data_IF_795296472190
#
_entry.id   IF_795296472190
#
_cell.length_a   1.000
_cell.length_b   1.000
_cell.length_c   1.000
_cell.angle_alpha   90.00
_cell.angle_beta   90.00
_cell.angle_gamma   90.00
#
_symmetry.space_group_name_H-M   'P 1'
#
loop_
_entity.id
_entity.type
_entity.pdbx_description
1 polymer ?
#
# COMPACT_ATOMS: atom_id res chain seq x y z
N UNK A 1 17.30 1.80 -7.12
CA UNK A 1 16.87 2.91 -6.50
C UNK A 1 17.07 3.09 -5.46
N UNK A 2 16.88 4.10 -5.03
CA UNK A 2 16.83 4.70 -3.51
C UNK A 2 15.39 5.13 -3.08
N UNK A 3 14.49 4.85 -4.01
CA UNK A 3 13.04 5.17 -4.06
C UNK A 3 12.02 4.33 -5.01
N UNK A 4 10.85 4.19 -4.52
CA UNK A 4 9.57 3.88 -4.89
C UNK A 4 9.30 4.66 -5.84
N UNK A 5 8.87 3.97 -6.68
CA UNK A 5 8.17 4.00 -8.68
C UNK A 5 7.06 4.15 -8.91
N UNK A 6 6.11 4.68 -9.53
CA UNK A 6 5.20 4.31 -10.29
C UNK A 6 5.24 3.47 -11.77
N UNK A 7 6.49 3.01 -11.99
CA UNK A 7 6.99 2.57 -13.20
C UNK A 7 6.03 0.90 -13.49
N UNK A 8 5.60 0.36 -14.27
CA UNK A 8 5.29 -0.53 -14.08
C UNK A 8 6.80 -2.09 -14.82
N UNK A 9 6.05 -3.49 -14.39
CA UNK A 9 6.84 -4.07 -13.89
C UNK A 9 6.15 -5.30 -14.92
N UNK A 10 7.84 -5.85 -15.27
CA UNK A 10 7.65 -7.38 -16.44
C UNK A 10 7.36 -8.18 -15.68
N UNK A 11 6.41 -9.16 -16.66
CA UNK A 11 5.52 -10.29 -16.46
C UNK A 11 6.30 -11.04 -17.27
N UNK A 12 7.02 -12.46 -17.07
CA UNK A 12 7.72 -12.71 -17.93
C UNK A 12 7.05 -14.39 -17.91
N UNK A 13 6.76 -14.90 -18.81
CA UNK A 13 6.17 -16.64 -18.86
C UNK A 13 6.85 -17.31 -19.25
N UNK A 14 7.65 -18.25 -19.13
CA UNK A 14 8.29 -19.59 -19.92
C UNK A 14 7.77 -20.72 -19.35
N UNK A 15 7.46 -21.46 -20.68
CA UNK A 15 7.27 -23.03 -20.75
C UNK A 15 8.65 -23.65 -21.46
N UNK A 16 9.28 -24.19 -20.61
CA UNK A 16 10.01 -25.37 -21.23
C UNK A 16 9.78 -26.59 -22.08
N UNK A 17 8.83 -26.87 -21.85
CA UNK A 17 7.97 -27.88 -22.50
C UNK A 17 7.44 -28.03 -24.09
N UNK A 18 7.16 -25.93 -23.88
CA UNK A 18 6.09 -25.62 -24.72
C UNK A 18 6.65 -24.47 -25.71
N UNK A 19 7.87 -23.94 -26.65
CA UNK A 19 8.34 -22.76 -27.07
C UNK A 19 7.19 -21.77 -28.00
N UNK A 20 5.95 -22.08 -28.21
CA UNK A 20 4.95 -21.67 -28.97
C UNK A 20 5.02 -20.13 -27.83
N UNK A 21 4.69 -19.09 -28.58
CA UNK A 21 4.17 -17.69 -28.02
C UNK A 21 3.19 -18.18 -26.91
N UNK A 22 3.05 -17.82 -26.01
CA UNK A 22 1.96 -17.35 -24.74
C UNK A 22 1.36 -15.88 -24.77
N UNK A 23 0.60 -15.89 -25.26
CA UNK A 23 -0.32 -14.99 -25.80
C UNK A 23 -0.71 -14.25 -24.08
N UNK A 24 -0.16 -13.33 -23.60
CA UNK A 24 -0.17 -12.65 -22.49
C UNK A 24 -0.99 -11.16 -22.59
N UNK A 25 -1.56 -10.84 -21.65
CA UNK A 25 -2.08 -9.68 -21.70
C UNK A 25 -1.69 -8.57 -20.40
N UNK A 26 -1.70 -7.18 -20.30
CA UNK A 26 -1.10 -6.59 -19.28
C UNK A 26 -2.14 -6.80 -18.63
N UNK A 27 -1.69 -6.12 -17.15
CA UNK A 27 -2.62 -6.49 -15.58
C UNK A 27 -1.91 -5.60 -14.51
N UNK A 28 -2.07 -6.18 -13.63
CA UNK A 28 -1.97 -5.95 -12.65
C UNK A 28 -0.97 -6.79 -11.54
N UNK A 29 -0.43 -6.80 -10.40
CA UNK A 29 -0.15 -7.96 -9.26
C UNK A 29 -0.95 -8.56 -9.24
N UNK A 30 -2.42 -8.29 -9.09
CA UNK A 30 -3.49 -8.75 -8.57
C UNK A 30 -3.69 -10.29 -9.41
N UNK A 31 -3.17 -10.00 -10.49
CA UNK A 31 -3.59 -11.27 -11.71
C UNK A 31 -2.70 -12.08 -11.78
N UNK A 32 -1.66 -12.04 -10.70
CA UNK A 32 -0.41 -13.04 -11.09
C UNK A 32 -0.56 -14.81 -10.09
N UNK A 33 -1.38 -14.71 -9.17
CA UNK A 33 -2.32 -15.39 -8.41
C UNK A 33 -3.07 -16.34 -8.75
N UNK A 34 -4.17 -15.70 -9.67
CA UNK A 34 -4.95 -16.47 -10.68
C UNK A 34 -4.38 -17.14 -12.09
N UNK A 35 -3.17 -16.30 -12.20
CA UNK A 35 -2.18 -16.98 -13.62
C UNK A 35 -1.39 -18.38 -12.82
N UNK A 36 -0.92 -18.05 -11.87
CA UNK A 36 -0.50 -19.22 -10.84
C UNK A 36 -1.30 -20.63 -10.99
N UNK A 37 -2.89 -20.44 -10.54
CA UNK A 37 -3.74 -21.46 -10.59
C UNK A 37 -4.18 -21.73 -11.87
N UNK A 38 -4.02 -20.86 -12.89
CA UNK A 38 -4.43 -21.51 -13.66
C UNK A 38 -3.48 -22.75 -14.55
N UNK A 39 -2.25 -22.02 -14.58
CA UNK A 39 -0.87 -23.22 -14.96
C UNK A 39 -1.15 -24.33 -14.16
N UNK A 40 -1.57 -24.41 -12.83
CA UNK A 40 -1.35 -25.90 -11.72
C UNK A 40 -3.09 -26.91 -11.75
N UNK A 41 -3.64 -25.82 -12.80
CA UNK A 41 -5.13 -26.36 -12.80
C UNK A 41 -5.78 -26.52 -11.57
N UNK A 42 -5.64 -25.55 -11.07
CA UNK A 42 -6.57 -25.62 -9.69
C UNK A 42 -7.73 -24.42 -9.70
N UNK A 43 -8.65 -24.50 -9.53
CA UNK A 43 -9.60 -23.67 -9.48
C UNK A 43 -9.35 -22.63 -8.54
N UNK A 44 -9.77 -21.03 -9.39
CA UNK A 44 -9.77 -20.09 -8.76
C UNK A 44 -10.46 -19.68 -7.35
N UNK A 45 -10.79 -19.19 -6.56
CA UNK A 45 -11.63 -19.36 -5.57
C UNK A 45 -11.92 -17.75 -5.74
N UNK A 46 -13.50 -17.86 -5.36
CA UNK A 46 -14.23 -16.81 -5.45
C UNK A 46 -14.22 -15.67 -4.40
N UNK A 47 -13.26 -15.29 -3.99
CA UNK A 47 -12.54 -14.38 -3.27
C UNK A 47 -10.95 -13.47 -4.21
N UNK A 48 -10.92 -14.05 -4.52
CA UNK A 48 -9.91 -13.99 -5.87
C UNK A 48 -10.69 -13.26 -7.47
N UNK A 49 -10.20 -12.04 -7.24
CA UNK A 49 -11.40 -11.24 -8.22
C UNK A 49 -10.48 -10.68 -9.53
N UNK A 50 -8.76 -11.02 -9.54
CA UNK A 50 -7.90 -10.79 -10.63
C UNK A 50 -7.98 -12.20 -11.48
N UNK A 51 -7.67 -12.00 -12.82
CA UNK A 51 -8.08 -12.66 -14.19
C UNK A 51 -6.47 -13.08 -14.54
N UNK A 52 -6.46 -14.39 -14.77
CA UNK A 52 -4.90 -14.92 -15.69
C UNK A 52 -4.52 -13.99 -16.45
N UNK A 53 -3.56 -14.09 -16.97
CA UNK A 53 -2.46 -13.44 -17.47
C UNK A 53 -2.38 -13.78 -19.01
N UNK A 54 -2.69 -15.23 -18.85
CA UNK A 54 -2.37 -16.26 -20.31
C UNK A 54 -3.77 -16.26 -20.26
N UNK A 55 -4.26 -15.92 -21.80
CA UNK A 55 -5.06 -15.86 -22.84
C UNK A 55 -5.51 -17.09 -23.46
N UNK A 56 -6.67 -17.87 -22.78
CA UNK A 56 -6.95 -19.12 -23.70
C UNK A 56 -6.06 -20.30 -23.58
N UNK A 57 -5.28 -20.36 -23.05
CA UNK A 57 -4.54 -21.30 -22.65
C UNK A 57 -4.19 -21.73 -21.19
N UNK A 58 -4.85 -23.12 -20.86
CA UNK A 58 -4.63 -23.66 -19.77
C UNK A 58 -3.92 -25.15 -19.59
N UNK A 59 -3.10 -25.50 -18.76
CA UNK A 59 -1.97 -26.36 -18.51
C UNK A 59 -2.43 -27.91 -18.41
N UNK A 60 -3.69 -27.59 -17.60
CA UNK A 60 -4.01 -28.98 -16.78
C UNK A 60 -3.43 -29.56 -15.80
N UNK A 61 -3.70 -30.87 -15.18
CA UNK A 61 -3.49 -31.05 -13.97
C UNK A 61 -1.95 -31.49 -13.56
N UNK A 62 -1.08 -31.67 -12.65
CA UNK A 62 0.48 -32.07 -12.67
C UNK A 62 1.36 -31.28 -12.83
N UNK A 63 1.37 -29.94 -13.24
CA UNK A 63 2.23 -29.15 -13.76
C UNK A 63 3.09 -28.72 -12.38
N UNK A 64 4.30 -28.19 -12.76
CA UNK A 64 5.14 -27.85 -11.64
C UNK A 64 5.35 -25.90 -11.60
N UNK A 65 5.53 -25.30 -11.02
CA UNK A 65 5.91 -23.93 -10.92
C UNK A 65 6.57 -23.43 -10.49
N UNK A 66 7.46 -22.63 -11.15
CA UNK A 66 8.31 -21.60 -10.08
C UNK A 66 8.56 -20.12 -10.56
N UNK A 67 8.07 -19.49 -9.59
CA UNK A 67 7.63 -18.12 -9.60
C UNK A 67 8.69 -17.82 -9.19
N UNK A 68 9.45 -16.56 -10.15
CA UNK A 68 10.80 -15.70 -8.96
C UNK A 68 10.06 -14.11 -9.62
N UNK A 69 10.09 -13.47 -8.17
CA UNK A 69 10.06 -12.48 -7.77
C UNK A 69 11.24 -11.80 -8.00
N UNK A 70 11.59 -10.65 -8.64
CA UNK A 70 12.62 -9.62 -8.68
C UNK A 70 12.50 -8.34 -8.19
N UNK A 71 12.13 -8.24 -6.92
CA UNK A 71 11.71 -7.16 -5.99
C UNK A 71 12.44 -6.05 -6.68
N UNK A 72 11.89 -4.73 -6.44
CA UNK A 72 12.37 -3.02 -7.18
C UNK A 72 12.56 -3.28 -8.47
N UNK A 73 12.66 -4.73 -9.67
CA UNK A 73 12.73 -4.72 -10.86
C UNK A 73 11.92 -4.66 -11.65
N UNK A 74 11.85 -2.87 -12.06
CA UNK A 74 10.65 -2.44 -12.93
C UNK A 74 11.21 -1.84 -14.31
N UNK A 75 10.22 -2.17 -15.49
CA UNK A 75 10.35 -1.05 -16.74
C UNK A 75 11.07 0.43 -16.64
N UNK A 76 12.11 0.71 -16.97
CA UNK A 76 12.46 1.89 -16.52
C UNK A 76 12.31 2.94 -18.45
N UNK A 77 12.86 3.88 -18.01
CA UNK A 77 12.62 4.88 -19.24
C UNK A 77 13.97 5.16 -20.46
N UNK A 78 15.13 4.15 -20.28
CA UNK A 78 16.21 3.28 -20.82
C UNK A 78 16.79 4.88 -21.31
N UNK A 79 16.92 5.86 -20.14
CA UNK A 79 17.89 6.70 -19.86
C UNK A 79 19.25 6.92 -19.02
N UNK A 80 19.67 8.36 -19.02
CA UNK A 80 21.09 7.89 -17.86
C UNK A 80 20.74 7.59 -16.15
N UNK A 81 19.42 7.39 -15.90
CA UNK A 81 18.42 7.21 -14.67
C UNK A 81 18.55 5.55 -14.54
N UNK A 82 18.10 5.35 -15.51
CA UNK A 82 17.77 3.69 -15.70
C UNK A 82 19.12 2.68 -14.98
N UNK A 83 18.83 2.33 -14.25
CA UNK A 83 20.03 1.25 -13.93
C UNK A 83 20.13 0.12 -14.60
N UNK A 84 19.01 -0.48 -14.80
CA UNK A 84 18.94 -1.84 -15.03
C UNK A 84 19.36 -1.25 -16.80
N UNK A 85 18.89 -0.33 -17.42
CA UNK A 85 19.25 -0.19 -18.96
C UNK A 85 20.93 0.09 -19.52
N UNK A 86 21.47 0.68 -18.18
CA UNK A 86 22.47 1.05 -18.29
C UNK A 86 23.83 -0.42 -17.96
N UNK A 87 22.65 -1.44 -17.13
CA UNK A 87 23.76 -2.60 -16.77
C UNK A 87 24.09 -3.40 -17.61
N UNK A 88 25.22 -3.95 -17.82
CA UNK A 88 25.42 -5.53 -18.53
C UNK A 88 24.30 -6.67 -18.32
N UNK A 89 23.35 -6.78 -18.84
CA UNK A 89 22.22 -7.71 -18.22
C UNK A 89 21.82 -8.91 -19.87
N UNK A 90 22.67 -9.40 -19.82
CA UNK A 90 22.69 -10.10 -21.55
C UNK A 90 21.24 -11.33 -21.03
N UNK A 91 21.15 -11.47 -20.21
CA UNK A 91 20.24 -13.30 -19.92
C UNK A 91 18.91 -12.47 -19.83
N UNK A 92 18.56 -11.19 -19.25
CA UNK A 92 17.27 -10.34 -19.08
C UNK A 92 16.69 -10.15 -20.01
N UNK A 93 17.92 -9.60 -20.46
CA UNK A 93 17.63 -8.91 -22.37
C UNK A 93 17.50 -9.60 -23.24
N UNK A 94 17.92 -11.10 -23.30
CA UNK A 94 16.94 -11.98 -24.27
C UNK A 94 16.26 -12.76 -23.55
N UNK A 95 15.63 -12.40 -21.96
CA UNK A 95 14.77 -12.93 -21.92
C UNK A 95 13.11 -11.55 -22.35
N UNK A 96 13.55 -10.73 -22.38
CA UNK A 96 12.67 -9.68 -23.20
C UNK A 96 12.73 -9.85 -24.79
N UNK A 97 13.74 -10.30 -25.20
CA UNK A 97 13.82 -10.63 -26.82
C UNK A 97 12.80 -11.95 -26.98
N UNK A 98 13.03 -13.18 -26.44
CA UNK A 98 12.99 -14.42 -26.88
C UNK A 98 11.50 -14.80 -26.41
N UNK A 99 11.15 -14.24 -25.05
CA UNK A 99 9.96 -15.37 -24.20
C UNK A 99 8.43 -14.32 -24.43
N UNK A 100 7.56 -14.69 -23.67
CA UNK A 100 6.25 -14.16 -24.08
C UNK A 100 6.40 -13.09 -22.57
N UNK A 101 6.20 -11.72 -22.76
CA UNK A 101 5.82 -10.97 -21.24
C UNK A 101 4.61 -9.89 -21.43
N UNK A 102 4.45 -9.45 -20.79
CA UNK A 102 3.23 -8.35 -20.32
C UNK A 102 3.97 -7.37 -19.25
N UNK A 103 2.84 -6.59 -19.35
CA UNK A 103 3.01 -5.41 -18.33
C UNK A 103 2.27 -5.17 -17.48
N UNK A 104 2.80 -5.59 -15.88
CA UNK A 104 1.61 -5.26 -15.06
C UNK A 104 1.86 -3.97 -14.21
N UNK A 105 0.72 -3.36 -13.64
CA UNK A 105 0.73 -2.16 -12.61
C UNK A 105 0.75 -3.07 -11.21
N UNK A 106 1.88 -1.94 -10.86
CA UNK A 106 2.49 -2.48 -9.16
C UNK A 106 2.12 -1.04 -7.88
N UNK A 107 1.59 -0.01 -8.73
CA UNK A 107 1.66 0.83 -7.83
C UNK A 107 0.30 1.81 -8.33
N UNK A 108 -0.25 2.59 -7.28
CA UNK A 108 -1.21 3.56 -7.17
C UNK A 108 -2.36 2.27 -7.11
N UNK A 109 -3.76 3.13 -7.37
CA UNK A 109 -4.76 2.35 -7.26
C UNK A 109 -5.01 0.55 -7.50
N UNK A 110 -4.23 0.38 -8.55
CA UNK A 110 -3.68 -0.67 -9.19
C UNK A 110 -3.56 -2.13 -8.16
N UNK A 111 -3.05 -1.18 -6.72
CA UNK A 111 -2.29 -2.42 -5.67
C UNK A 111 -3.10 -1.42 -4.44
N UNK A 112 -4.21 -1.25 -4.71
CA UNK A 112 -4.86 -0.44 -3.17
C UNK A 112 -4.28 0.88 -2.22
N UNK A 113 -3.14 1.35 -3.30
CA UNK A 113 -2.82 2.42 -2.72
C UNK A 113 -3.74 3.73 -3.35
N UNK A 114 -3.17 5.15 -2.92
CA UNK A 114 -3.99 5.97 -3.65
C UNK A 114 -3.44 6.70 -4.74
N UNK A 115 -4.08 7.34 -5.52
CA UNK A 115 -3.45 7.58 -6.90
C UNK A 115 -2.64 7.86 -7.17
N UNK A 116 -1.74 7.78 -7.99
CA UNK A 116 -0.50 7.79 -8.50
C UNK A 116 1.07 8.14 -7.02
N UNK A 117 0.27 7.45 -5.90
CA UNK A 117 1.11 6.40 -5.20
C UNK A 117 2.03 5.65 -5.86
N UNK A 118 3.28 6.00 -5.56
CA UNK A 118 4.01 5.16 -5.72
C UNK A 118 3.97 3.43 -5.11
N UNK A 119 4.36 2.40 -5.97
CA UNK A 119 4.13 1.12 -5.15
C UNK A 119 4.91 0.42 -3.87
N UNK A 120 4.99 -0.25 -3.04
CA UNK A 120 5.89 -1.06 -2.64
C UNK A 120 5.80 -2.34 -1.99
N UNK A 121 6.81 -2.81 -1.29
CA UNK A 121 6.93 -4.52 -1.25
C UNK A 121 5.87 -5.21 -0.69
N UNK A 122 5.20 -4.57 0.54
CA UNK A 122 3.85 -4.80 1.41
C UNK A 122 3.01 -4.67 0.31
N UNK A 123 2.73 -3.16 -0.16
CA UNK A 123 1.67 -3.97 -1.23
C UNK A 123 1.62 -4.86 -2.44
N UNK A 124 2.74 -4.49 -2.98
CA UNK A 124 2.64 -5.78 -3.91
C UNK A 124 2.72 -6.66 -3.91
N UNK A 125 3.58 -7.63 -2.24
CA UNK A 125 2.98 -8.75 -1.87
C UNK A 125 1.89 -9.17 -1.27
N UNK A 126 1.12 -8.46 -1.22
CA UNK A 126 -0.16 -8.34 -0.47
C UNK A 126 -0.90 -8.60 -1.44
N UNK A 127 -1.26 -7.90 -2.82
CA UNK A 127 -2.01 -8.20 -4.05
C UNK A 127 -1.57 -9.55 -4.51
N UNK A 128 0.01 -9.51 -4.72
CA UNK A 128 0.56 -11.03 -5.60
C UNK A 128 0.01 -12.05 -4.63
N UNK A 129 -0.41 -12.24 -3.30
CA UNK A 129 -1.01 -12.73 -2.64
C UNK A 129 -2.62 -13.48 -2.61
N UNK A 130 -3.01 -12.58 -2.37
CA UNK A 130 -4.41 -12.17 -2.29
C UNK A 130 -5.29 -12.57 -3.91
N UNK A 131 -4.68 -12.47 -4.58
CA UNK A 131 -4.92 -12.44 -6.64
C UNK A 131 -5.81 -11.85 -6.67
N UNK A 132 -5.85 -10.16 -5.66
CA UNK A 132 -6.68 -9.08 -6.14
C UNK A 132 -6.42 -7.75 -5.65
N UNK A 133 -7.09 -6.76 -6.33
CA UNK A 133 -6.60 -5.19 -5.27
C UNK A 133 -6.77 -5.73 -3.74
N UNK A 134 -5.58 -5.30 -3.19
CA UNK A 134 -5.88 -4.94 -1.75
C UNK A 134 -6.18 -3.85 -1.04
N UNK A 135 -6.60 -2.74 -0.93
CA UNK A 135 -6.58 -1.39 0.00
C UNK A 135 -6.14 -1.52 0.53
N UNK A 136 -5.01 -0.60 0.77
CA UNK A 136 -4.30 -0.36 2.20
C UNK A 136 -4.80 0.20 3.14
N UNK A 137 -4.10 -0.05 4.49
CA UNK A 137 -5.08 0.78 5.66
C UNK A 137 -4.97 2.24 5.39
N UNK A 138 -3.88 3.23 4.79
CA UNK A 138 -4.04 4.73 4.66
C UNK A 138 -5.06 4.98 4.08
N UNK A 139 -5.13 4.13 2.61
CA UNK A 139 -6.36 4.35 1.90
C UNK A 139 -7.72 4.08 2.24
N UNK A 140 -8.07 3.03 2.96
CA UNK A 140 -9.10 2.80 4.04
C UNK A 140 -9.78 3.86 4.84
N UNK A 141 -8.95 4.23 6.03
CA UNK A 141 -8.59 5.45 6.60
C UNK A 141 -9.74 6.54 6.34
N UNK A 142 -8.67 7.63 5.03
CA UNK A 142 -8.98 8.32 4.51
C UNK A 142 -10.33 8.00 3.81
N UNK A 143 -10.96 6.79 3.32
CA UNK A 143 -11.81 6.42 2.97
C UNK A 143 -13.18 7.09 3.99
N UNK A 144 -12.67 6.49 5.17
CA UNK A 144 -13.76 7.00 6.51
C UNK A 144 -13.63 8.09 6.91
N UNK A 145 -12.37 8.80 6.75
CA UNK A 145 -12.60 10.23 6.92
C UNK A 145 -13.60 10.78 6.39
N UNK A 146 -13.49 10.95 4.96
CA UNK A 146 -13.99 11.53 4.41
C UNK A 146 -15.33 11.00 4.01
N UNK A 147 -16.20 10.29 4.21
CA UNK A 147 -17.27 9.27 4.30
C UNK A 147 -18.11 9.38 5.68
N UNK A 148 -16.61 10.10 6.79
CA UNK A 148 -18.07 10.37 8.26
C UNK A 148 -17.85 8.36 8.81
N UNK A 149 -17.77 7.62 8.62
CA UNK A 149 -17.50 6.54 8.64
C UNK A 149 -16.60 6.37 9.72
N UNK A 150 -15.73 6.58 9.91
CA UNK A 150 -14.30 6.90 10.88
C UNK A 150 -14.79 6.97 11.94
N UNK A 151 -15.96 8.05 12.35
CA UNK A 151 -16.41 8.51 13.59
C UNK A 151 -17.30 7.79 14.05
N UNK A 152 -17.50 6.70 13.09
CA UNK A 152 -18.77 5.43 13.69
C UNK A 152 -17.99 4.55 14.10
N UNK A 153 -17.04 4.63 13.98
CA UNK A 153 -15.98 3.13 14.67
C UNK A 153 -16.38 2.78 16.08
N UNK A 154 -17.16 2.04 16.44
CA UNK A 154 -17.17 1.22 17.62
C UNK A 154 -16.16 1.06 18.79
N UNK A 155 -15.03 1.02 18.20
CA UNK A 155 -13.98 0.32 19.08
C UNK A 155 -13.71 1.55 19.78
N UNK A 156 -13.06 2.34 18.68
CA UNK A 156 -12.95 4.48 18.91
C UNK A 156 -14.22 4.33 19.88
N UNK A 157 -15.22 4.52 20.06
CA UNK A 157 -16.10 5.27 20.91
C UNK A 157 -16.13 4.13 22.16
N UNK A 158 -15.76 2.95 22.02
CA UNK A 158 -16.02 1.82 23.73
C UNK A 158 -14.53 2.74 24.23
N UNK A 159 -13.57 2.76 23.76
CA UNK A 159 -11.93 3.37 23.93
C UNK A 159 -12.70 4.51 24.81
N UNK A 160 -13.83 5.72 24.08
CA UNK A 160 -13.38 6.99 24.90
C UNK A 160 -14.69 7.08 25.66
N UNK A 161 -15.33 5.92 25.26
CA UNK A 161 -16.91 5.58 26.78
C UNK A 161 -16.07 5.13 28.09
N UNK A 162 -15.20 4.17 27.40
CA UNK A 162 -14.36 3.59 28.73
C UNK A 162 -13.23 4.63 29.63
N UNK A 163 -12.44 5.96 28.70
CA UNK A 163 -11.92 6.43 29.32
C UNK A 163 -12.94 7.54 30.38
N UNK A 164 -14.00 7.99 30.05
CA UNK A 164 -14.94 9.39 30.23
C UNK A 164 -15.78 8.22 31.40
N UNK A 165 -16.22 7.07 31.72
CA UNK A 165 -16.73 6.46 32.48
C UNK A 165 -16.04 6.26 33.92
N UNK A 166 -14.43 5.92 33.40
CA UNK A 166 -13.25 5.29 34.29
C UNK A 166 -12.91 6.74 34.99
N UNK A 167 -12.79 7.91 34.74
CA UNK A 167 -12.26 9.53 35.17
C UNK A 167 -11.01 9.47 34.47
N UNK A 168 -10.11 8.48 33.81
CA UNK A 168 -9.14 8.19 33.10
C UNK A 168 -8.99 8.89 31.77
N UNK A 169 -7.37 9.11 31.26
CA UNK A 169 -7.23 9.76 30.32
C UNK A 169 -7.22 8.82 29.12
N UNK A 170 -7.51 9.13 27.64
CA UNK A 170 -6.96 9.15 26.18
C UNK A 170 -5.68 9.23 25.96
N UNK A 171 -5.17 7.95 24.99
CA UNK A 171 -3.77 8.53 24.95
C UNK A 171 -3.46 8.10 23.39
N UNK A 172 -3.22 8.92 22.48
CA UNK A 172 -2.91 8.79 21.06
C UNK A 172 -1.25 8.54 20.77
N UNK A 173 -1.05 7.60 20.10
CA UNK A 173 0.66 7.59 19.36
C UNK A 173 0.23 7.86 17.72
N UNK A 174 0.77 9.24 17.51
CA UNK A 174 0.32 9.51 16.30
C UNK A 174 1.75 9.84 15.39
N UNK A 175 2.09 9.48 13.92
CA UNK A 175 3.00 10.28 13.33
C UNK A 175 2.43 11.44 12.98
N UNK A 176 3.56 12.38 13.43
CA UNK A 176 3.30 13.85 12.48
C UNK A 176 3.37 14.21 11.45
N UNK A 177 2.47 13.46 10.45
CA UNK A 177 2.71 13.65 8.90
C UNK A 177 1.60 13.65 8.07
N UNK A 178 1.46 14.37 6.87
CA UNK A 178 0.33 14.02 6.28
C UNK A 178 0.75 12.83 5.26
N UNK A 179 1.72 12.65 4.69
CA UNK A 179 2.71 11.79 3.65
C UNK A 179 2.49 10.04 3.46
N UNK A 180 2.55 10.05 4.70
CA UNK A 180 3.14 8.51 5.05
C UNK A 180 2.15 7.39 5.00
N UNK A 181 2.12 6.42 4.45
CA UNK A 181 1.28 5.31 4.55
C UNK A 181 1.28 4.38 5.87
N UNK A 182 2.50 4.89 6.97
CA UNK A 182 2.46 4.51 8.09
C UNK A 182 1.36 5.24 9.19
N UNK A 183 1.03 6.75 8.45
CA UNK A 183 0.21 7.37 9.47
C UNK A 183 -0.51 8.56 8.75
N UNK A 184 -1.61 9.31 9.49
CA UNK A 184 -1.62 10.88 9.14
C UNK A 184 -2.04 11.04 10.42
N UNK A 185 -1.76 12.45 10.75
CA UNK A 185 -2.18 13.05 11.90
C UNK A 185 -3.57 13.70 11.67
N UNK A 186 -4.38 13.27 11.23
CA UNK A 186 -5.66 13.51 10.61
C UNK A 186 -6.68 12.54 11.42
N UNK A 187 -6.29 11.33 11.70
CA UNK A 187 -6.65 10.15 12.40
C UNK A 187 -7.07 10.30 13.83
N UNK A 188 -5.75 11.39 14.06
CA UNK A 188 -5.81 11.08 16.02
C UNK A 188 -6.42 12.08 16.36
N UNK A 189 -6.51 13.32 15.47
CA UNK A 189 -7.32 14.73 15.22
C UNK A 189 -9.11 14.44 15.42
N UNK A 190 -9.22 13.38 14.54
CA UNK A 190 -10.64 13.05 14.25
C UNK A 190 -11.05 12.11 15.93
N UNK A 191 -10.21 11.30 16.12
CA UNK A 191 -10.62 10.92 17.75
C UNK A 191 -10.47 12.00 18.57
N UNK A 192 -10.07 13.52 19.05
CA UNK A 192 -10.13 14.26 19.39
C UNK A 192 -11.45 15.27 19.45
N UNK A 193 -12.24 15.05 18.05
CA UNK A 193 -13.18 15.37 18.00
C UNK A 193 -14.39 14.93 18.34
N UNK A 194 -14.05 13.30 18.14
CA UNK A 194 -14.91 12.04 18.27
C UNK A 194 -15.00 12.64 20.06
N UNK A 195 -13.89 12.36 20.72
CA UNK A 195 -14.15 12.36 22.20
C UNK A 195 -14.12 13.87 22.49
N UNK A 196 -14.14 14.95 22.14
CA UNK A 196 -15.29 16.39 22.63
C UNK A 196 -16.76 16.00 22.50
N UNK A 197 -16.91 15.70 21.06
CA UNK A 197 -18.76 14.85 20.82
C UNK A 197 -19.28 14.04 21.81
N UNK A 198 -18.50 13.44 22.61
CA UNK A 198 -18.75 12.36 23.27
C UNK A 198 -18.36 13.24 24.86
N UNK A 199 -18.05 14.35 25.21
CA UNK A 199 -18.02 14.82 26.54
C UNK A 199 -16.55 14.20 27.10
N UNK A 200 -15.70 13.25 26.68
CA UNK A 200 -14.38 13.35 27.37
C UNK A 200 -13.07 14.50 27.27
N UNK A 201 -12.55 15.10 27.54
CA UNK A 201 -11.98 16.47 27.83
C UNK A 201 -10.39 16.03 27.68
N UNK A 202 -9.87 14.79 28.79
CA UNK A 202 -8.64 14.43 28.95
C UNK A 202 -8.23 13.27 27.57
N UNK A 203 -7.76 14.31 26.57
CA UNK A 203 -6.60 13.13 25.50
C UNK A 203 -5.42 13.68 25.67
N UNK A 204 -4.15 12.94 25.03
CA UNK A 204 -2.74 13.44 25.07
C UNK A 204 -2.38 12.74 23.52
N UNK A 205 -1.44 13.56 23.02
CA UNK A 205 -1.12 12.92 21.89
C UNK A 205 0.38 12.89 22.01
N UNK A 206 0.97 11.86 22.00
CA UNK A 206 2.45 11.73 21.88
C UNK A 206 2.99 10.94 20.43
N UNK A 207 3.21 12.05 20.10
CA UNK A 207 3.92 12.24 18.66
C UNK A 207 5.50 11.65 18.04
N UNK A 208 5.23 11.01 17.25
CA UNK A 208 6.34 10.18 16.15
C UNK A 208 6.41 11.42 15.15
N UNK A 209 7.94 12.27 15.27
CA UNK A 209 8.03 13.45 14.08
C UNK A 209 8.73 12.10 12.86
N UNK A 210 8.63 12.10 11.94
CA UNK A 210 8.36 11.14 10.60
C UNK A 210 9.86 11.99 9.78
N UNK A 211 10.79 11.68 10.08
CA UNK A 211 12.04 12.08 9.57
C UNK A 211 11.93 11.59 7.88
N UNK A 212 11.15 10.78 7.81
CA UNK A 212 10.99 10.34 6.34
C UNK A 212 10.50 10.58 5.03
N UNK A 213 8.94 10.71 5.67
CA UNK A 213 8.15 11.66 4.35
C UNK A 213 7.78 12.87 5.00
N UNK A 214 8.32 13.36 5.55
CA UNK A 214 8.37 14.95 5.65
C UNK A 214 9.59 15.70 5.54
N UNK A 215 9.46 16.82 4.99
CA UNK A 215 10.82 17.92 4.47
C UNK A 215 11.40 17.88 5.27
N UNK A 216 12.56 18.01 5.65
CA UNK A 216 14.05 18.30 6.49
C UNK A 216 13.44 19.71 7.33
N UNK A 217 13.58 19.74 8.86
CA UNK A 217 13.22 20.75 9.13
C UNK A 217 11.66 20.93 9.65
N UNK A 218 11.06 20.28 9.01
CA UNK A 218 9.56 20.99 8.75
C UNK A 218 8.79 21.06 10.19
N UNK A 219 9.18 19.90 11.44
CA UNK A 219 8.22 19.53 12.67
C UNK A 219 7.76 20.80 13.57
N UNK A 220 8.69 22.03 13.31
CA UNK A 220 8.40 22.66 13.95
C UNK A 220 6.59 23.40 13.70
N UNK A 221 6.86 24.02 12.42
CA UNK A 221 5.87 24.31 11.59
C UNK A 221 4.35 23.22 11.62
N UNK A 222 4.68 22.07 11.36
CA UNK A 222 3.37 21.08 11.65
C UNK A 222 3.25 20.71 12.86
N UNK A 223 4.00 20.81 14.00
CA UNK A 223 3.70 21.12 15.28
C UNK A 223 2.32 22.07 15.58
N UNK A 224 2.88 23.41 15.12
CA UNK A 224 2.02 24.63 15.37
C UNK A 224 0.76 24.42 14.56
N UNK A 225 0.53 23.84 13.23
CA UNK A 225 -0.67 23.44 13.07
C UNK A 225 -1.23 22.91 13.67
N UNK A 226 -0.65 21.56 14.16
CA UNK A 226 -1.45 20.73 15.07
C UNK A 226 -1.89 21.56 16.46
N UNK A 227 -1.37 21.96 17.01
CA UNK A 227 -1.99 22.79 18.38
C UNK A 227 -2.95 23.49 17.83
N UNK A 228 -2.69 24.53 16.40
CA UNK A 228 -3.98 25.28 16.10
C UNK A 228 -5.12 24.67 16.00
N UNK A 229 -5.25 23.33 15.69
CA UNK A 229 -6.60 22.67 15.35
C UNK A 229 -6.93 22.01 16.05
N UNK A 230 -6.03 21.36 17.43
CA UNK A 230 -6.30 20.80 18.69
C UNK A 230 -7.04 21.68 19.92
N UNK A 231 -6.33 22.88 19.62
CA UNK A 231 -7.33 24.73 20.12
C UNK A 231 -9.22 24.85 19.67
N UNK A 232 -8.75 24.38 17.74
CA UNK A 232 -9.72 24.58 17.80
C UNK A 232 -10.71 23.74 17.98
N UNK A 233 -10.82 22.89 17.77
CA UNK A 233 -11.29 21.38 18.08
C UNK A 233 -11.87 21.46 19.76
N UNK A 234 -10.88 22.34 20.85
CA UNK A 234 -11.13 22.70 22.29
C UNK A 234 -10.71 20.82 22.65
N UNK A 235 -10.62 20.09 22.50
CA UNK A 235 -10.15 18.68 23.22
C UNK A 235 -9.11 17.99 22.72
N UNK A 236 -7.76 17.49 23.55
CA UNK A 236 -6.32 17.15 23.07
C UNK A 236 -5.29 18.17 23.46
N UNK A 237 -4.35 17.47 23.52
CA UNK A 237 -3.14 18.28 23.67
C UNK A 237 -1.86 17.48 22.77
N UNK A 238 -0.62 18.05 22.67
CA UNK A 238 0.79 17.45 22.88
C UNK A 238 1.03 17.83 23.72
N UNK A 239 1.50 16.46 24.18
CA UNK A 239 2.35 16.09 25.68
C UNK A 239 4.17 15.54 25.49
N UNK A 240 4.37 15.34 24.56
CA UNK A 240 5.82 14.43 24.41
C UNK A 240 6.23 14.35 22.96
N UNK A 241 6.97 13.60 22.06
CA UNK A 241 7.12 13.28 20.68
C UNK A 241 8.84 12.85 20.88
N UNK A 242 9.19 11.72 20.42
CA UNK A 242 9.94 11.02 19.74
C UNK A 242 10.42 11.02 18.05
N UNK A 243 11.56 10.89 17.96
CA UNK A 243 11.97 10.93 16.46
C UNK A 243 11.77 9.42 16.05
N UNK A 244 11.26 9.25 15.15
CA UNK A 244 11.34 7.80 14.37
C UNK A 244 12.41 6.83 14.42
#
# INVERSE_FOLDING_TARGET
>A
DGAHTTNLVPFIMIDPADKSPIALRDGSLGDVSPTVLNVLGIPQPAEMDGKPLCEGKTWGEGRKMLLIICDGWGLGTGDDGDAIHLADTPYWDSLLADQSWSKLHASGEFVGLGAGKAGNSEAGHSNLGAGRCVMQDDVRLDAAVKDGSFKQNPIFLQAIEHAKKNGTALHLLAYLTYKSSHGCIDYPLNICEMARDNGLSRVYLHIIFDGRSTEPGSAPALLAEVDERLEAIGVGRVVDGVGR
#
